data_IF_946222470270
#
_entry.id   IF_946222470270
#
_cell.length_a   1.000
_cell.length_b   1.000
_cell.length_c   1.000
_cell.angle_alpha   90.00
_cell.angle_beta   90.00
_cell.angle_gamma   90.00
#
_symmetry.space_group_name_H-M   'P 1'
#
loop_
_entity.id
_entity.type
_entity.pdbx_description
1 polymer ?
#
# COMPACT_ATOMS: atom_id res chain seq x y z
N UNK A 1 -12.96 1.14 -8.71
CA UNK A 1 -11.85 1.63 -8.33
C UNK A 1 -11.99 3.13 -8.47
N UNK A 2 -13.08 3.91 -8.47
CA UNK A 2 -12.57 5.05 -8.62
C UNK A 2 -11.95 6.25 -7.60
N UNK A 3 -11.32 5.70 -6.32
CA UNK A 3 -10.09 6.47 -5.48
C UNK A 3 -8.78 5.34 -5.88
N UNK A 4 -8.43 4.55 -6.59
CA UNK A 4 -7.18 4.15 -7.00
C UNK A 4 -6.72 4.85 -8.28
N UNK A 5 -8.18 5.53 -9.28
CA UNK A 5 -7.85 6.43 -10.04
C UNK A 5 -7.79 7.79 -9.50
N UNK A 6 -7.43 7.73 -8.14
CA UNK A 6 -7.05 9.41 -7.86
C UNK A 6 -5.90 10.16 -8.95
N UNK A 7 -5.82 9.67 -9.65
CA UNK A 7 -5.14 10.42 -11.48
C UNK A 7 -6.41 10.08 -12.06
N UNK A 8 -6.80 10.67 -13.01
CA UNK A 8 -7.18 10.70 -14.32
C UNK A 8 -5.89 10.15 -15.07
N UNK A 9 -5.83 8.89 -15.11
CA UNK A 9 -4.63 8.87 -16.11
C UNK A 9 -5.21 8.09 -17.27
N UNK A 10 -6.44 8.39 -17.82
CA UNK A 10 -7.09 8.13 -19.22
C UNK A 10 -7.18 9.92 -19.97
N UNK A 11 -7.42 10.54 -19.32
CA UNK A 11 -7.88 11.88 -19.61
C UNK A 11 -6.48 13.18 -19.65
N UNK A 12 -6.20 13.44 -18.12
CA UNK A 12 -5.79 14.20 -17.83
C UNK A 12 -4.09 14.36 -16.83
N UNK A 13 -4.33 13.35 -16.54
CA UNK A 13 -2.49 12.95 -15.89
C UNK A 13 -2.66 13.68 -14.26
N UNK A 14 -4.09 14.45 -13.57
CA UNK A 14 -4.16 15.08 -12.75
C UNK A 14 -4.97 14.20 -11.86
N UNK A 15 -3.98 14.52 -10.25
CA UNK A 15 -4.31 13.48 -9.17
C UNK A 15 -5.81 14.49 -9.02
N UNK A 16 -7.15 13.64 -8.66
CA UNK A 16 -8.18 13.88 -8.25
C UNK A 16 -8.18 14.13 -6.44
N UNK A 17 -7.03 13.51 -5.69
CA UNK A 17 -6.79 14.13 -4.52
C UNK A 17 -5.74 14.67 -4.53
N UNK A 18 -5.80 15.90 -3.39
CA UNK A 18 -4.80 17.02 -3.08
C UNK A 18 -4.37 16.18 -1.67
N UNK A 19 -3.11 17.38 -1.53
CA UNK A 19 -2.50 17.66 0.26
C UNK A 19 -3.19 18.23 0.65
N UNK A 20 -3.86 17.14 1.67
CA UNK A 20 -4.85 17.86 3.05
C UNK A 20 -6.19 17.11 2.89
N UNK A 21 -6.45 16.00 1.71
CA UNK A 21 -7.43 15.27 1.29
C UNK A 21 -7.25 14.03 2.13
N UNK A 22 -8.85 13.93 2.99
CA UNK A 22 -8.66 12.61 4.08
C UNK A 22 -10.39 12.15 2.98
N UNK A 23 -9.70 10.89 2.66
CA UNK A 23 -10.49 9.89 1.99
C UNK A 23 -11.19 8.52 3.68
N UNK A 24 -12.09 8.88 3.95
CA UNK A 24 -12.85 8.36 4.56
C UNK A 24 -13.34 6.63 3.99
N UNK A 25 -12.53 5.93 4.75
CA UNK A 25 -13.38 4.35 4.09
C UNK A 25 -14.19 4.17 5.41
N UNK A 26 -15.23 3.63 5.10
CA UNK A 26 -16.45 2.83 6.08
C UNK A 26 -16.04 1.26 6.05
N UNK A 27 -16.61 0.78 6.99
CA UNK A 27 -16.83 -0.67 7.50
C UNK A 27 -16.71 -1.10 6.11
N UNK A 28 -16.37 -2.40 5.96
CA UNK A 28 -16.32 -3.35 4.83
C UNK A 28 -14.89 -3.99 4.66
N UNK A 29 -15.28 -5.53 3.73
CA UNK A 29 -14.17 -6.20 3.04
C UNK A 29 -14.18 -5.37 1.72
N UNK A 30 -13.04 -4.84 1.37
CA UNK A 30 -12.58 -4.41 -0.18
C UNK A 30 -11.82 -5.02 -0.89
N UNK A 31 -11.77 -6.41 -1.02
CA UNK A 31 -11.12 -7.31 -1.71
C UNK A 31 -10.81 -7.04 -3.38
N UNK A 32 -9.45 -6.99 -3.31
CA UNK A 32 -9.05 -7.25 -4.59
C UNK A 32 -9.44 -8.16 -5.99
N UNK A 33 -9.96 -7.93 -6.75
CA UNK A 33 -10.40 -9.12 -7.74
C UNK A 33 -8.85 -8.66 -9.01
N UNK A 34 -8.03 -9.27 -9.05
CA UNK A 34 -6.81 -9.27 -10.06
C UNK A 34 -7.31 -9.36 -11.26
N UNK A 35 -8.40 -10.44 -11.87
CA UNK A 35 -9.29 -10.51 -12.92
C UNK A 35 -9.63 -8.96 -13.60
N UNK A 36 -10.30 -8.34 -13.16
CA UNK A 36 -10.61 -7.18 -12.96
C UNK A 36 -9.86 -6.20 -13.61
N UNK A 37 -8.95 -6.19 -13.00
CA UNK A 37 -7.67 -5.77 -12.67
C UNK A 37 -6.81 -5.26 -13.92
N UNK A 38 -6.45 -6.76 -14.38
CA UNK A 38 -5.66 -6.80 -15.24
C UNK A 38 -6.53 -6.73 -16.70
N UNK A 39 -7.79 -6.97 -17.05
CA UNK A 39 -8.22 -7.06 -17.86
C UNK A 39 -8.68 -5.49 -18.53
N UNK A 40 -8.72 -4.21 -17.46
CA UNK A 40 -8.50 -3.22 -17.45
C UNK A 40 -7.12 -2.40 -18.16
N UNK A 41 -7.91 -2.27 -19.47
CA UNK A 41 -6.31 -1.91 -20.88
C UNK A 41 -5.55 -0.36 -20.58
N UNK A 42 -6.45 0.36 -19.11
CA UNK A 42 -5.79 1.53 -18.71
C UNK A 42 -4.67 1.47 -17.49
N UNK A 43 -4.72 0.07 -16.81
CA UNK A 43 -3.64 -0.16 -15.92
C UNK A 43 -2.53 -0.05 -16.10
N UNK A 44 -1.45 0.76 -15.33
CA UNK A 44 -0.24 0.64 -15.79
C UNK A 44 0.28 -0.90 -15.36
N UNK A 45 0.68 -1.15 -16.66
CA UNK A 45 1.60 -2.31 -17.09
C UNK A 45 2.74 -2.20 -16.78
N UNK A 46 3.01 -1.28 -16.21
CA UNK A 46 4.96 -1.45 -15.24
C UNK A 46 5.11 -2.12 -14.16
N UNK A 47 3.95 -2.60 -13.88
CA UNK A 47 3.72 -3.69 -12.71
C UNK A 47 3.50 -4.71 -13.15
N UNK A 48 4.08 -5.69 -13.89
CA UNK A 48 3.80 -7.11 -13.86
C UNK A 48 3.07 -8.08 -13.05
N UNK A 49 2.71 -7.39 -11.50
CA UNK A 49 1.72 -8.39 -10.69
C UNK A 49 0.77 -7.48 -10.67
N UNK A 50 -0.15 -8.40 -10.18
CA UNK A 50 -1.32 -8.04 -9.78
C UNK A 50 -1.77 -6.96 -9.03
N UNK A 51 -2.10 -6.16 -9.43
CA UNK A 51 -3.55 -5.18 -8.77
C UNK A 51 -2.90 -4.63 -7.35
N UNK A 52 -2.50 -4.05 -7.56
CA UNK A 52 -2.38 -2.00 -6.23
C UNK A 52 -3.07 -1.24 -6.58
N UNK A 53 -3.90 -0.98 -5.59
CA UNK A 53 -3.86 0.59 -5.17
C UNK A 53 -2.97 1.52 -4.83
N UNK A 54 -2.96 1.86 -6.29
CA UNK A 54 -1.48 2.78 -6.84
C UNK A 54 -2.01 4.37 -6.16
N UNK A 55 -1.32 4.71 -5.44
CA UNK A 55 -1.17 6.28 -5.36
C UNK A 55 -0.11 7.01 -5.84
N UNK A 56 -0.57 8.25 -6.01
CA UNK A 56 0.27 9.04 -7.21
C UNK A 56 0.05 10.31 -6.64
N UNK A 57 -0.48 10.51 -5.75
CA UNK A 57 -0.72 11.96 -5.47
C UNK A 57 -0.08 12.45 -4.13
N UNK A 58 1.00 13.40 -4.61
CA UNK A 58 1.73 13.49 -3.01
C UNK A 58 1.04 15.15 -2.13
N UNK A 59 1.10 14.71 -0.89
CA UNK A 59 0.55 15.44 0.76
C UNK A 59 1.77 16.47 0.59
N UNK A 60 2.01 16.77 1.84
CA UNK A 60 3.26 17.49 2.67
C UNK A 60 3.52 16.97 3.90
N UNK A 61 4.27 17.74 4.59
CA UNK A 61 4.32 16.97 6.10
C UNK A 61 3.12 17.84 6.62
N UNK A 62 2.90 19.22 6.61
CA UNK A 62 1.24 19.67 7.24
C UNK A 62 0.55 19.16 6.50
N UNK A 63 0.03 18.84 5.34
CA UNK A 63 -0.60 18.43 5.10
C UNK A 63 -0.76 16.86 4.22
N UNK A 64 -0.56 16.15 5.02
CA UNK A 64 -0.86 14.75 4.08
C UNK A 64 -2.17 14.61 3.55
N UNK A 65 -1.98 13.57 2.48
CA UNK A 65 -3.27 12.83 2.01
C UNK A 65 -3.37 11.34 2.91
N UNK A 66 -4.49 11.52 3.92
CA UNK A 66 -5.25 10.67 4.31
C UNK A 66 -5.96 9.74 3.82
N UNK A 67 -6.14 8.10 4.49
CA UNK A 67 -6.85 6.99 4.10
C UNK A 67 -7.27 6.67 5.67
N UNK A 68 -8.12 7.06 6.13
CA UNK A 68 -8.64 6.86 7.63
C UNK A 68 -10.18 6.19 7.12
N UNK A 69 -10.54 5.01 8.44
CA UNK A 69 -11.33 4.24 8.53
C UNK A 69 -12.39 5.21 9.23
N UNK A 70 -13.52 5.56 9.28
CA UNK A 70 -14.82 5.52 9.61
C UNK A 70 -14.93 5.99 11.32
N UNK A 71 -14.61 4.96 11.74
CA UNK A 71 -15.02 4.09 13.09
C UNK A 71 -16.34 3.62 13.11
N UNK A 72 -16.98 3.59 11.92
CA UNK A 72 -18.07 2.19 12.19
C UNK A 72 -17.67 1.22 11.68
N UNK A 73 -16.99 0.50 12.08
CA UNK A 73 -16.66 -1.08 12.01
C UNK A 73 -15.55 -0.99 11.14
N UNK A 74 -14.80 -2.78 11.27
CA UNK A 74 -13.78 -3.01 10.59
C UNK A 74 -13.57 -2.95 9.19
N UNK A 75 -12.59 -2.00 8.58
CA UNK A 75 -11.75 -1.67 7.53
C UNK A 75 -11.03 -2.41 6.69
N UNK A 76 -11.38 -3.54 6.25
CA UNK A 76 -10.24 -4.87 5.49
C UNK A 76 -10.26 -4.24 4.09
N UNK A 77 -8.70 -3.84 3.47
CA UNK A 77 -8.35 -4.54 2.43
C UNK A 77 -7.59 -5.93 2.40
N UNK A 78 -8.31 -6.76 1.65
CA UNK A 78 -8.23 -8.11 1.10
C UNK A 78 -7.10 -8.23 -0.29
N UNK A 79 -6.24 -8.42 -0.19
CA UNK A 79 -5.18 -8.40 -1.29
C UNK A 79 -5.37 -10.03 -2.12
N UNK A 80 -6.28 -10.71 -1.42
CA UNK A 80 -6.49 -11.98 -1.99
C UNK A 80 -5.14 -12.37 -2.99
N UNK A 81 -4.09 -12.61 -2.20
CA UNK A 81 -3.06 -13.16 -2.47
C UNK A 81 -1.99 -12.12 -3.47
N UNK A 82 -2.00 -11.13 -3.52
CA UNK A 82 -1.77 -10.03 -4.28
C UNK A 82 -0.07 -10.12 -3.94
N UNK A 83 0.56 -9.06 -4.77
CA UNK A 83 1.74 -9.15 -4.61
C UNK A 83 2.19 -7.60 -3.66
N UNK A 84 1.64 -6.57 -3.98
CA UNK A 84 1.29 -5.31 -3.23
C UNK A 84 0.14 -4.91 -2.96
N UNK A 85 -0.43 -4.49 -2.35
CA UNK A 85 -1.55 -3.96 -1.86
C UNK A 85 -2.11 -2.88 -1.98
N UNK A 86 -0.99 -1.67 -1.26
CA UNK A 86 -1.10 -0.37 -1.71
C UNK A 86 0.74 -0.42 -2.39
N UNK A 87 0.77 0.36 -3.33
CA UNK A 87 1.51 0.91 -4.15
C UNK A 87 1.80 2.39 -3.84
N UNK A 88 2.33 3.08 -2.96
CA UNK A 88 3.04 4.29 -2.76
C UNK A 88 4.22 4.90 -2.60
N UNK A 89 4.82 4.28 -3.57
CA UNK A 89 6.71 4.84 -4.38
C UNK A 89 5.70 5.90 -4.62
N UNK A 90 5.60 6.38 -5.66
CA UNK A 90 5.31 8.03 -6.35
C UNK A 90 4.27 8.89 -5.86
N UNK A 91 3.85 8.29 -4.56
CA UNK A 91 3.13 9.64 -3.23
C UNK A 91 4.03 9.74 -1.71
N UNK A 92 4.46 11.13 -1.94
CA UNK A 92 4.91 11.07 -0.62
C UNK A 92 3.77 11.78 0.49
N UNK A 93 4.08 11.73 1.82
CA UNK A 93 3.22 12.28 2.74
C UNK A 93 1.97 11.25 2.66
N UNK A 94 1.83 10.10 2.83
CA UNK A 94 0.82 9.30 2.91
C UNK A 94 0.38 8.92 4.29
N UNK A 95 -0.64 8.90 4.33
CA UNK A 95 -1.46 8.48 5.82
C UNK A 95 -2.53 7.61 5.88
N UNK A 96 -1.95 6.38 6.47
CA UNK A 96 -3.05 5.44 6.79
C UNK A 96 -3.33 4.79 8.51
N UNK A 97 -5.13 4.98 8.27
CA UNK A 97 -5.53 4.82 10.04
C UNK A 97 -6.40 3.97 10.05
N UNK A 98 -6.45 3.11 11.03
CA UNK A 98 -7.37 2.19 11.58
C UNK A 98 -8.05 1.36 10.10
N UNK A 99 -6.81 0.57 9.59
CA UNK A 99 -6.77 -0.30 8.74
C UNK A 99 -6.41 -1.75 8.55
N UNK A 100 -6.89 -3.03 8.41
CA UNK A 100 -6.57 -3.85 8.40
C UNK A 100 -6.22 -4.17 7.31
N UNK A 101 -5.05 -4.68 7.13
CA UNK A 101 -3.82 -4.74 5.84
C UNK A 101 -3.91 -6.10 5.80
N UNK A 102 -4.47 -6.98 4.35
CA UNK A 102 -4.49 -8.80 4.62
C UNK A 102 -3.87 -9.36 3.11
N UNK A 103 -3.71 -10.76 3.64
CA UNK A 103 -3.87 -11.67 2.29
C UNK A 103 -2.91 -11.17 1.09
N UNK A 104 -1.53 -10.49 1.43
CA UNK A 104 -0.53 -9.76 0.45
C UNK A 104 0.76 -10.28 0.14
N UNK A 105 1.07 -10.13 -0.39
CA UNK A 105 3.17 -9.88 -0.03
C UNK A 105 3.46 -9.32 0.62
N UNK A 106 3.08 -7.91 0.39
CA UNK A 106 3.15 -6.59 0.48
C UNK A 106 2.12 -5.89 0.90
N UNK A 107 1.73 -5.55 2.00
CA UNK A 107 0.87 -4.98 2.33
C UNK A 107 0.65 -3.49 1.87
N UNK A 108 2.42 -2.78 2.16
CA UNK A 108 2.72 -0.73 1.88
C UNK A 108 3.61 -0.66 1.08
N UNK A 109 3.86 -0.70 -0.56
CA UNK A 109 5.47 -0.78 -1.12
C UNK A 109 5.47 0.62 -0.96
N UNK A 110 6.60 0.97 -0.56
CA UNK A 110 7.05 2.61 -0.16
C UNK A 110 8.27 2.48 -0.99
N UNK A 111 8.89 2.11 -1.66
CA UNK A 111 10.14 1.78 -2.39
C UNK A 111 10.73 0.69 -3.08
N UNK A 112 11.45 0.90 -4.34
CA UNK A 112 12.36 0.10 -4.90
C UNK A 112 13.70 0.46 -5.22
N UNK A 113 14.40 -0.50 -5.07
CA UNK A 113 16.04 0.02 -4.94
C UNK A 113 16.41 0.77 -6.56
N UNK A 114 15.83 0.54 -7.24
CA UNK A 114 16.43 1.11 -8.56
C UNK A 114 15.36 2.36 -9.60
N UNK A 115 14.53 2.60 -8.75
CA UNK A 115 13.04 3.36 -9.48
C UNK A 115 12.81 4.54 -8.39
N UNK A 116 11.88 4.49 -7.79
CA UNK A 116 10.84 5.60 -6.86
C UNK A 116 11.09 4.98 -4.96
N UNK A 117 11.01 6.02 -4.31
CA UNK A 117 10.61 5.60 -2.86
C UNK A 117 9.98 6.97 -2.18
N UNK A 118 8.66 6.74 -1.17
CA UNK A 118 8.24 7.49 -0.46
C UNK A 118 8.96 8.29 0.21
N UNK A 119 8.33 9.46 0.61
CA UNK A 119 8.57 10.15 2.04
C UNK A 119 7.85 10.10 2.73
N UNK A 120 7.93 10.08 4.09
CA UNK A 120 7.13 10.60 5.54
C UNK A 120 5.23 9.74 5.24
N UNK A 121 5.75 8.52 5.07
CA UNK A 121 4.09 7.58 5.36
C UNK A 121 4.43 7.30 6.30
N UNK A 122 2.72 7.87 6.87
CA UNK A 122 2.41 7.20 8.46
C UNK A 122 1.98 6.09 8.33
N UNK A 123 1.40 5.54 9.15
CA UNK A 123 0.86 4.21 9.39
C UNK A 123 -0.01 4.10 11.14
N UNK A 124 -1.03 4.19 11.13
CA UNK A 124 -1.34 4.73 12.65
C UNK A 124 -2.69 3.45 12.84
N UNK A 125 -2.59 2.91 14.10
CA UNK A 125 -3.69 2.18 14.28
C UNK A 125 -4.23 1.26 13.43
N UNK A 126 -3.07 0.55 12.96
CA UNK A 126 -3.81 0.14 11.62
C UNK A 126 -3.05 -1.64 11.78
N UNK A 127 -3.60 -2.57 11.16
CA UNK A 127 -3.36 -3.91 11.62
C UNK A 127 -3.06 -4.79 9.92
N UNK A 128 -1.97 -5.81 10.59
CA UNK A 128 -1.29 -6.17 9.22
C UNK A 128 -1.32 -7.71 9.79
N UNK A 129 -2.13 -8.51 8.15
CA UNK A 129 -2.50 -10.05 8.86
C UNK A 129 -2.25 -10.90 7.44
N UNK A 130 -1.35 -11.84 7.81
CA UNK A 130 -1.10 -12.89 6.82
C UNK A 130 -0.49 -11.74 5.11
N UNK A 131 0.33 -11.34 5.78
CA UNK A 131 1.22 -10.60 4.76
C UNK A 131 2.75 -10.75 5.03
N UNK A 132 3.53 -11.37 3.83
CA UNK A 132 5.00 -11.07 4.11
C UNK A 132 5.66 -9.88 4.68
N UNK A 133 5.57 -9.00 3.91
CA UNK A 133 5.95 -7.98 4.91
C UNK A 133 4.91 -6.73 4.97
N UNK A 134 4.92 -5.87 6.24
CA UNK A 134 3.94 -4.63 6.36
C UNK A 134 3.92 -3.55 5.76
N UNK A 135 5.16 -3.07 5.39
CA UNK A 135 6.01 -1.78 5.18
C UNK A 135 7.02 -2.69 4.59
N UNK A 136 7.37 -2.35 3.33
CA UNK A 136 8.47 -2.40 2.49
C UNK A 136 8.92 -1.74 1.25
N UNK A 137 10.29 -1.44 1.85
CA UNK A 137 11.69 -0.51 1.08
C UNK A 137 12.57 -0.51 1.04
N UNK A 138 13.20 -0.66 0.09
CA UNK A 138 14.57 -1.04 -0.26
C UNK A 138 15.22 0.33 -1.29
N UNK A 139 14.45 1.56 -1.16
CA UNK A 139 15.14 2.62 -1.74
C UNK A 139 15.64 3.45 -0.98
N UNK A 140 17.11 3.79 -1.04
CA UNK A 140 17.85 4.61 0.05
C UNK A 140 17.67 6.05 0.21
N UNK A 141 16.66 6.47 -0.94
CA UNK A 141 15.82 7.85 -0.64
C UNK A 141 14.45 7.42 -0.04
N UNK A 142 14.17 6.89 0.39
CA UNK A 142 13.03 6.69 1.47
C UNK A 142 13.10 6.87 2.46
N UNK A 143 12.49 8.11 3.28
CA UNK A 143 12.39 8.59 4.51
C UNK A 143 11.68 8.92 5.24
N UNK A 144 11.80 9.26 6.99
CA UNK A 144 10.66 9.73 7.43
C UNK A 144 9.52 9.03 7.87
N UNK A 145 9.65 7.65 7.42
CA UNK A 145 8.36 6.70 8.05
C UNK A 145 7.74 6.74 9.70
N UNK A 146 6.65 6.52 9.66
CA UNK A 146 6.38 6.90 10.67
C UNK A 146 5.33 5.80 11.10
N UNK A 147 5.20 4.73 11.70
CA UNK A 147 4.78 3.14 12.34
C UNK A 147 4.65 3.42 13.96
N UNK A 148 3.13 3.03 13.77
CA UNK A 148 2.67 3.60 15.43
C UNK A 148 1.51 2.71 16.27
N UNK A 149 1.67 2.30 17.10
CA UNK A 149 0.07 1.75 17.71
C UNK A 149 -0.73 0.88 16.46
N UNK A 150 -0.01 0.03 15.93
CA UNK A 150 0.00 -1.22 15.32
C UNK A 150 0.54 -2.60 15.66
N UNK A 151 -0.54 -3.49 14.75
CA UNK A 151 -0.10 -4.61 15.50
C UNK A 151 0.18 -5.82 13.88
N UNK A 152 0.83 -6.67 14.14
CA UNK A 152 1.73 -7.53 13.13
C UNK A 152 1.28 -8.31 13.41
N UNK A 153 1.01 -9.42 12.42
CA UNK A 153 0.46 -10.88 12.14
C UNK A 153 1.30 -11.13 11.30
N UNK A 154 2.19 -12.10 11.24
CA UNK A 154 2.98 -12.59 10.31
C UNK A 154 2.18 -13.94 9.65
N UNK A 155 2.90 -14.21 8.38
CA UNK A 155 2.02 -15.82 8.15
C UNK A 155 2.82 -16.85 9.20
N UNK A 156 2.01 -17.32 9.33
CA UNK A 156 2.40 -18.55 10.24
C UNK A 156 2.27 -19.82 9.00
N UNK A 157 3.24 -19.91 8.22
CA UNK A 157 2.81 -20.65 7.05
C UNK A 157 4.73 -21.32 7.22
N UNK A 158 5.04 -22.28 7.30
CA UNK A 158 6.48 -22.74 7.09
C UNK A 158 6.79 -22.79 5.52
N UNK A 159 5.88 -23.13 5.08
CA UNK A 159 6.74 -22.82 3.51
C UNK A 159 6.88 -21.40 2.83
N UNK A 160 6.46 -20.76 3.22
CA UNK A 160 6.77 -19.12 2.82
C UNK A 160 7.66 -18.66 4.42
N UNK A 161 8.85 -18.67 4.61
CA UNK A 161 9.74 -17.92 5.45
C UNK A 161 9.23 -16.66 5.05
N UNK A 162 9.89 -15.66 6.07
CA UNK A 162 9.60 -14.23 6.31
C UNK A 162 10.64 -13.92 5.40
N UNK A 163 9.48 -13.01 4.50
CA UNK A 163 10.63 -12.49 3.12
C UNK A 163 9.58 -12.43 2.00
N UNK A 164 10.24 -12.05 0.94
CA UNK A 164 10.03 -12.24 -0.12
C UNK A 164 10.34 -13.21 -1.38
N UNK A 165 9.40 -13.41 -2.02
CA UNK A 165 9.67 -14.53 -2.90
C UNK A 165 10.09 -16.21 -2.48
N UNK A 166 10.26 -16.32 -1.56
CA UNK A 166 10.49 -17.47 -0.90
C UNK A 166 12.30 -17.15 -0.97
N UNK A 167 13.10 -16.32 -1.32
CA UNK A 167 14.64 -16.69 -1.57
C UNK A 167 15.74 -16.03 -0.03
N UNK A 168 16.01 -16.85 0.04
CA UNK A 168 16.69 -16.59 1.51
C UNK A 168 17.65 -15.09 1.76
N UNK A 169 18.08 -14.42 0.56
CA UNK A 169 18.69 -13.21 0.67
C UNK A 169 17.61 -12.18 0.85
N UNK A 170 16.66 -12.27 0.06
CA UNK A 170 15.11 -11.57 -0.15
C UNK A 170 14.86 -11.33 1.53
N UNK A 171 14.43 -12.81 1.88
CA UNK A 171 14.07 -12.74 3.49
C UNK A 171 14.60 -11.74 4.35
N UNK A 172 15.92 -11.04 4.34
CA UNK A 172 16.27 -10.21 5.24
C UNK A 172 16.37 -9.03 4.85
N UNK A 173 16.05 -8.60 3.40
CA UNK A 173 16.14 -7.28 2.84
C UNK A 173 14.67 -6.63 3.84
N UNK A 174 13.19 -6.88 4.35
CA UNK A 174 12.66 -6.44 4.96
C UNK A 174 13.21 -6.36 6.56
N UNK A 175 14.40 -6.14 6.85
CA UNK A 175 14.54 -6.34 8.34
C UNK A 175 15.99 -4.71 7.93
N UNK A 176 16.08 -4.37 7.09
CA UNK A 176 16.83 -3.57 6.98
C UNK A 176 16.38 -1.91 7.30
#
# INVERSE_FOLDING_TARGET
>A
NEWCAGTDWATSGRPRVRAGDTLIVHAGIYKYNRYEYTNNANVNRSTPLDGTYYLTADGTAERPIAIVAAGDGEVIFDGNGNYALFDVRAADYTYFEGITFRNSEIAVLAGTQFLIGSKGLTVKRSRFENVGAGVFTNYSGSSNFYIADSTFIGRNDPDHLIGWQGQIWEQFAGLE
#
